data_IF_873028137328
#
_entry.id   IF_873028137328
#
_cell.length_a   1.000
_cell.length_b   1.000
_cell.length_c   1.000
_cell.angle_alpha   90.00
_cell.angle_beta   90.00
_cell.angle_gamma   90.00
#
_symmetry.space_group_name_H-M   'P 1'
#
loop_
_entity.id
_entity.type
_entity.pdbx_description
1 polymer ?
#
# COMPACT_ATOMS: atom_id res chain seq x y z
N UNK A 1 -9.08 9.45 28.81
CA UNK A 1 -7.45 9.40 28.24
C UNK A 1 -7.68 9.83 26.77
N UNK A 2 -8.25 10.79 26.38
CA UNK A 2 -8.03 10.67 24.43
C UNK A 2 -6.66 10.52 24.02
N UNK A 3 -6.64 9.25 23.59
CA UNK A 3 -5.11 8.99 23.02
C UNK A 3 -4.67 10.10 21.55
N UNK A 4 -3.75 10.97 21.55
CA UNK A 4 -3.81 11.78 20.69
C UNK A 4 -3.27 11.12 19.74
N UNK A 5 -4.21 10.72 18.78
CA UNK A 5 -3.73 9.45 17.57
C UNK A 5 -2.80 10.18 16.33
N UNK A 6 -3.50 11.77 16.61
CA UNK A 6 -3.24 12.10 15.11
C UNK A 6 -1.63 13.08 15.42
N UNK A 7 -1.04 13.76 14.61
CA UNK A 7 0.08 14.34 14.34
C UNK A 7 -0.37 15.91 14.67
N UNK A 8 -0.17 16.63 15.47
CA UNK A 8 -0.79 17.98 15.23
C UNK A 8 0.11 18.67 14.63
N UNK A 9 1.66 18.43 14.60
CA UNK A 9 2.07 19.48 13.54
C UNK A 9 1.64 19.33 11.83
N UNK A 10 1.49 17.28 11.16
CA UNK A 10 1.71 16.85 10.35
C UNK A 10 -0.07 16.81 9.65
N UNK A 11 -0.77 17.17 10.43
CA UNK A 11 -2.10 17.25 10.16
C UNK A 11 -2.30 17.12 8.79
N UNK A 12 -2.09 18.76 8.62
CA UNK A 12 -2.23 19.71 6.91
C UNK A 12 -2.07 18.36 5.99
N UNK A 13 -1.26 17.42 5.82
CA UNK A 13 -0.93 16.12 5.11
C UNK A 13 -2.48 15.43 4.87
N UNK A 14 -2.94 15.03 5.32
CA UNK A 14 -4.47 14.39 5.48
C UNK A 14 -5.44 15.19 4.40
N UNK A 15 -4.80 16.57 4.46
CA UNK A 15 -6.30 17.23 3.57
C UNK A 15 -4.82 17.69 1.85
N UNK A 16 -4.06 17.09 1.43
CA UNK A 16 -3.27 16.38 0.47
C UNK A 16 -2.22 17.39 0.26
N UNK A 17 -2.17 18.16 1.20
CA UNK A 17 -0.51 18.79 1.21
C UNK A 17 0.53 18.49 2.26
N UNK A 18 1.75 18.85 1.11
CA UNK A 18 2.67 18.40 1.71
C UNK A 18 3.90 19.76 1.77
N UNK A 19 4.55 19.53 2.33
CA UNK A 19 5.96 20.85 2.39
C UNK A 19 6.80 20.13 1.98
N UNK A 20 7.11 18.69 1.57
CA UNK A 20 8.02 18.00 1.24
C UNK A 20 8.12 18.38 -0.61
N UNK A 21 9.61 18.17 -0.35
CA UNK A 21 10.24 18.27 -2.39
C UNK A 21 9.39 17.18 -2.88
N UNK A 22 9.05 17.48 -3.95
CA UNK A 22 9.04 16.51 -4.98
C UNK A 22 10.49 15.60 -5.57
N UNK A 23 10.94 14.30 -4.94
CA UNK A 23 12.12 14.05 -5.36
C UNK A 23 12.69 13.93 -6.96
N UNK A 24 13.91 14.54 -7.61
CA UNK A 24 13.89 14.61 -9.03
C UNK A 24 14.72 13.01 -9.04
N UNK A 25 15.03 13.07 -10.83
CA UNK A 25 15.50 11.95 -11.11
C UNK A 25 15.49 10.64 -11.30
N UNK A 26 14.66 10.04 -10.54
CA UNK A 26 14.01 8.63 -10.30
C UNK A 26 12.30 8.63 -10.19
N UNK A 27 11.95 7.70 -11.00
CA UNK A 27 10.28 7.17 -11.03
C UNK A 27 9.86 7.25 -9.37
N UNK A 28 8.83 7.90 -9.36
CA UNK A 28 8.11 7.64 -7.96
C UNK A 28 7.48 6.20 -7.41
N UNK A 29 7.58 5.06 -7.07
CA UNK A 29 6.97 4.06 -6.55
C UNK A 29 5.99 4.73 -5.00
N UNK A 30 4.68 4.58 -5.11
CA UNK A 30 4.10 5.03 -3.85
C UNK A 30 3.45 4.15 -3.58
N UNK A 31 3.69 3.68 -1.96
CA UNK A 31 3.40 2.40 -1.14
C UNK A 31 2.87 3.10 -0.25
N UNK A 32 0.95 2.40 -0.27
CA UNK A 32 0.20 2.54 1.04
C UNK A 32 0.11 2.01 1.93
N UNK A 33 0.58 1.85 3.47
CA UNK A 33 0.26 1.28 4.55
C UNK A 33 -0.11 1.58 6.13
N UNK A 34 -1.23 1.46 6.11
CA UNK A 34 -2.11 2.22 7.15
C UNK A 34 -1.62 2.47 8.55
N UNK A 35 -0.98 0.98 8.57
CA UNK A 35 -0.54 0.48 10.57
C UNK A 35 1.48 0.01 10.40
N UNK A 36 1.51 0.15 11.12
CA UNK A 36 3.16 -0.38 11.66
C UNK A 36 3.16 -1.24 11.35
N UNK A 37 2.27 -2.56 11.46
CA UNK A 37 2.00 -4.10 11.18
C UNK A 37 1.97 -4.39 9.77
N UNK A 38 1.81 -3.45 8.83
CA UNK A 38 1.17 -3.46 7.15
C UNK A 38 2.69 -2.29 6.62
N UNK A 39 3.21 -1.91 7.45
CA UNK A 39 4.14 -0.94 6.99
C UNK A 39 5.66 -2.05 7.17
N UNK A 40 5.58 -3.12 7.71
CA UNK A 40 6.64 -4.02 7.86
C UNK A 40 6.58 -5.03 6.91
N UNK A 41 5.30 -5.20 5.95
CA UNK A 41 5.34 -6.00 5.20
C UNK A 41 6.08 -5.51 3.79
N UNK A 42 5.90 -4.29 3.88
CA UNK A 42 6.66 -3.24 3.01
C UNK A 42 8.55 -3.55 2.56
N UNK A 43 9.11 -3.80 4.26
CA UNK A 43 10.61 -3.51 4.26
C UNK A 43 11.08 -4.41 2.95
N UNK A 44 10.84 -5.26 2.76
CA UNK A 44 11.16 -5.81 1.82
C UNK A 44 11.14 -5.29 0.16
N UNK A 45 9.93 -4.52 -0.04
CA UNK A 45 10.01 -3.86 -1.27
C UNK A 45 10.87 -2.58 -1.06
N UNK A 46 11.13 -1.91 -0.11
CA UNK A 46 12.03 -0.66 0.66
C UNK A 46 13.17 -1.51 -0.09
N UNK A 47 13.54 -2.26 0.43
CA UNK A 47 15.29 -2.30 0.21
C UNK A 47 15.57 -2.80 -0.96
N UNK A 48 14.46 -3.32 -1.78
CA UNK A 48 14.84 -3.69 -2.97
C UNK A 48 14.55 -2.76 -3.88
N UNK A 49 13.91 -1.54 -3.94
CA UNK A 49 13.60 -0.73 -4.99
C UNK A 49 14.29 0.87 -4.76
N UNK A 50 14.43 1.37 -3.37
CA UNK A 50 15.14 2.45 -3.07
C UNK A 50 16.62 2.98 -3.34
N UNK A 51 17.19 1.92 -4.32
CA UNK A 51 18.36 2.22 -5.26
C UNK A 51 17.96 2.76 -6.51
N UNK A 52 16.74 2.11 -6.98
CA UNK A 52 16.52 2.54 -8.37
C UNK A 52 14.88 3.80 -8.38
N UNK A 53 14.31 3.75 -7.57
CA UNK A 53 13.06 4.71 -7.40
C UNK A 53 13.20 5.39 -6.11
N UNK A 54 12.36 6.72 -6.26
CA UNK A 54 12.03 7.55 -5.14
C UNK A 54 10.56 6.74 -4.77
N UNK A 55 10.80 6.41 -3.10
CA UNK A 55 9.82 5.63 -2.49
C UNK A 55 8.81 6.28 -1.68
N UNK A 56 7.70 6.57 -2.27
CA UNK A 56 6.87 7.66 -0.86
C UNK A 56 5.91 6.45 -0.25
N UNK A 57 6.12 6.55 0.97
CA UNK A 57 5.03 5.49 1.93
C UNK A 57 4.35 6.42 2.32
N UNK A 58 2.97 6.14 2.40
CA UNK A 58 1.88 6.83 2.88
C UNK A 58 1.05 5.88 4.57
N UNK A 59 0.94 6.95 5.70
CA UNK A 59 0.81 5.52 6.95
C UNK A 59 -0.23 6.49 6.99
N UNK A 60 -1.65 6.30 8.23
CA UNK A 60 -2.76 6.23 9.45
C UNK A 60 -2.20 6.66 10.66
N UNK A 61 -0.76 6.36 10.93
CA UNK A 61 -0.83 6.16 12.36
C UNK A 61 0.11 7.18 12.60
N UNK A 62 0.37 7.54 13.97
CA UNK A 62 1.58 7.81 13.99
C UNK A 62 2.61 7.19 14.56
N UNK A 63 2.23 6.12 15.39
CA UNK A 63 3.15 5.22 15.27
C UNK A 63 4.01 4.36 14.04
N UNK A 64 3.00 4.51 13.11
CA UNK A 64 3.83 4.20 11.62
C UNK A 64 4.35 5.43 10.87
N UNK A 65 4.46 6.32 11.39
CA UNK A 65 5.00 7.38 11.03
C UNK A 65 6.15 7.47 11.21
N UNK A 66 6.47 7.55 12.80
CA UNK A 66 7.34 7.38 13.56
C UNK A 66 8.34 5.97 13.13
N UNK A 67 8.02 4.73 13.29
CA UNK A 67 8.54 3.83 12.28
C UNK A 67 9.26 3.78 10.93
N UNK A 68 8.81 4.86 9.97
CA UNK A 68 9.34 5.32 8.72
C UNK A 68 10.36 6.13 9.10
N UNK A 69 10.68 7.23 9.99
CA UNK A 69 11.01 7.98 10.00
C UNK A 69 12.43 7.41 10.61
N UNK A 70 12.50 6.25 12.06
CA UNK A 70 13.65 5.58 12.29
C UNK A 70 13.90 5.06 12.10
N UNK A 71 13.43 3.85 11.19
CA UNK A 71 14.39 2.76 10.11
C UNK A 71 14.35 3.33 8.90
N UNK A 72 13.97 4.05 8.34
CA UNK A 72 14.06 4.42 6.93
C UNK A 72 14.86 6.02 7.10
N UNK A 73 14.56 6.49 7.55
CA UNK A 73 15.22 7.84 7.10
C UNK A 73 15.16 8.32 5.80
N UNK A 74 15.90 9.29 5.30
CA UNK A 74 16.09 9.41 4.13
C UNK A 74 16.32 8.42 2.42
N UNK A 75 16.17 7.30 3.18
CA UNK A 75 15.70 6.14 2.31
C UNK A 75 14.39 6.34 1.64
N UNK A 76 13.66 6.74 2.02
CA UNK A 76 12.09 7.20 1.93
C UNK A 76 11.63 8.34 1.97
N UNK A 77 10.90 8.96 1.13
CA UNK A 77 9.54 9.58 1.60
C UNK A 77 8.28 9.64 2.57
N UNK A 78 8.12 9.98 3.90
CA UNK A 78 7.09 9.80 4.37
C UNK A 78 6.25 10.83 4.14
N UNK A 79 4.86 10.36 4.36
CA UNK A 79 3.86 10.95 4.23
C UNK A 79 2.03 10.52 4.39
N UNK A 80 1.69 11.62 5.60
CA UNK A 80 0.09 10.45 5.95
C UNK A 80 -0.38 10.49 5.34
N UNK A 81 -1.41 9.81 4.88
CA UNK A 81 -2.01 9.25 3.61
C UNK A 81 -3.35 10.42 4.07
N UNK A 82 -3.87 11.03 2.67
CA UNK A 82 -4.98 12.14 2.72
C UNK A 82 -6.25 11.19 3.02
N UNK A 83 -7.03 11.68 3.76
CA UNK A 83 -8.65 11.60 3.94
C UNK A 83 -9.32 10.86 2.80
N UNK A 84 -9.91 9.69 2.60
CA UNK A 84 -10.56 9.40 1.26
C UNK A 84 -11.40 10.25 0.64
N UNK A 85 -11.09 12.04 0.51
CA UNK A 85 -12.06 12.57 -0.14
C UNK A 85 -11.14 13.15 -1.27
N UNK A 86 -12.32 13.28 -2.48
CA UNK A 86 -11.58 13.36 -3.88
C UNK A 86 -10.90 14.23 -3.97
N UNK A 87 -11.15 15.42 -3.44
CA UNK A 87 -10.61 16.73 -3.84
C UNK A 87 -9.08 16.74 -3.47
N UNK A 88 -8.83 16.25 -1.76
CA UNK A 88 -7.54 15.97 -1.44
C UNK A 88 -6.72 14.89 -1.70
N UNK A 89 -7.57 13.71 -2.36
CA UNK A 89 -6.47 12.67 -2.94
C UNK A 89 -6.01 13.27 -4.21
N UNK A 90 -6.86 14.26 -5.65
CA UNK A 90 -6.22 14.80 -6.44
C UNK A 90 -5.14 15.85 -6.28
N UNK A 91 -5.16 16.32 -4.97
CA UNK A 91 -4.03 17.63 -5.22
C UNK A 91 -3.07 16.36 -4.64
N UNK A 92 -2.79 15.21 -3.64
CA UNK A 92 -2.14 14.35 -3.54
C UNK A 92 -1.51 13.41 -4.51
N UNK A 93 -2.26 13.80 -5.58
CA UNK A 93 -1.67 12.95 -6.84
C UNK A 93 -1.10 13.98 -7.64
N UNK A 94 -1.76 14.88 -8.06
CA UNK A 94 -1.21 16.06 -9.14
C UNK A 94 0.26 16.47 -8.75
N UNK A 95 0.49 16.45 -7.53
CA UNK A 95 2.07 16.49 -6.27
C UNK A 95 2.41 15.48 -6.99
N UNK A 96 2.66 14.62 -6.11
CA UNK A 96 3.44 13.02 -6.21
C UNK A 96 3.39 13.12 -7.82
N UNK A 97 2.41 12.24 -8.40
CA UNK A 97 2.52 11.89 -9.80
C UNK A 97 3.34 10.20 -9.47
N UNK A 98 2.55 8.90 -8.99
CA UNK A 98 2.91 7.68 -8.94
C UNK A 98 3.20 7.01 -9.85
N UNK A 99 4.20 6.40 -10.75
CA UNK A 99 4.12 5.66 -11.35
C UNK A 99 3.72 4.69 -11.13
N UNK A 100 4.19 3.71 -10.08
CA UNK A 100 3.31 2.24 -9.61
C UNK A 100 3.09 2.67 -8.64
N UNK A 101 1.84 2.46 -8.02
CA UNK A 101 1.02 2.04 -6.03
C UNK A 101 1.12 0.61 -5.81
N UNK A 102 1.84 0.49 -5.15
CA UNK A 102 2.02 -1.00 -3.77
C UNK A 102 0.20 -0.43 -2.56
N UNK A 103 -0.51 -1.40 -2.98
CA UNK A 103 -1.38 -1.42 -1.61
C UNK A 103 -1.37 -2.07 -0.97
N UNK A 104 -1.48 -2.28 0.80
CA UNK A 104 -0.56 -3.30 1.38
C UNK A 104 -2.08 -3.42 2.12
N UNK A 105 -1.91 -4.99 2.50
CA UNK A 105 -3.38 -5.68 3.22
C UNK A 105 -4.44 -5.10 3.67
N UNK A 106 -5.11 -4.65 4.12
CA UNK A 106 -7.07 -4.62 4.62
C UNK A 106 -7.92 -3.27 3.71
N UNK A 107 -7.24 -2.67 4.21
CA UNK A 107 -7.76 -0.78 3.96
C UNK A 107 -8.36 -0.40 2.55
N UNK A 108 -9.29 -0.72 2.02
CA UNK A 108 -9.87 -0.37 0.62
C UNK A 108 -10.34 0.92 0.99
N UNK A 109 -9.41 2.30 0.31
CA UNK A 109 -10.24 3.70 -0.15
C UNK A 109 -10.67 3.35 -1.66
N UNK A 110 -12.31 3.59 -1.29
CA UNK A 110 -12.81 3.99 -2.66
C UNK A 110 -12.60 4.85 -3.69
N UNK A 111 -12.74 6.12 -3.01
CA UNK A 111 -12.18 6.98 -3.61
C UNK A 111 -10.97 7.04 -4.19
N UNK A 112 -9.82 7.07 -3.53
CA UNK A 112 -8.26 6.89 -3.81
C UNK A 112 -8.07 5.79 -4.75
N UNK A 113 -8.41 4.53 -4.76
CA UNK A 113 -8.62 3.79 -5.59
C UNK A 113 -9.02 3.96 -6.82
N UNK A 114 -10.72 4.64 -7.01
CA UNK A 114 -11.15 4.82 -8.47
C UNK A 114 -10.14 6.03 -8.90
N UNK A 115 -9.94 6.59 -8.12
CA UNK A 115 -8.63 8.01 -8.72
C UNK A 115 -7.88 7.25 -9.49
N UNK A 116 -6.63 6.46 -8.94
CA UNK A 116 -5.80 6.23 -9.21
C UNK A 116 -6.03 4.97 -10.93
N UNK A 117 -7.22 4.63 -11.14
CA UNK A 117 -8.23 4.38 -12.19
C UNK A 117 -7.98 5.01 -13.31
N UNK A 118 -8.79 6.06 -13.23
CA UNK A 118 -9.16 7.57 -13.56
C UNK A 118 -7.57 8.22 -14.25
N UNK A 119 -6.61 7.94 -13.82
CA UNK A 119 -5.50 8.68 -13.30
C UNK A 119 -4.53 7.29 -14.48
N UNK A 120 -4.96 6.73 -14.81
CA UNK A 120 -4.19 5.08 -15.58
C UNK A 120 -2.76 4.70 -14.63
N UNK A 121 -3.11 4.86 -13.58
CA UNK A 121 -1.65 4.71 -12.75
C UNK A 121 -1.59 3.30 -12.40
N UNK A 122 -0.62 2.72 -12.74
CA UNK A 122 -0.59 1.09 -12.06
C UNK A 122 -0.52 0.84 -11.09
N UNK A 123 -1.02 0.31 -10.53
CA UNK A 123 -1.36 -0.16 -9.12
C UNK A 123 -1.49 -1.66 -8.88
N UNK A 124 -1.21 -2.35 -7.84
CA UNK A 124 -1.20 -3.52 -7.33
C UNK A 124 -1.56 -3.82 -5.49
N UNK A 125 -2.02 -4.94 -5.65
CA UNK A 125 -2.53 -5.39 -3.99
C UNK A 125 -1.98 -6.16 -3.61
N UNK A 126 -1.17 -5.74 -2.74
CA UNK A 126 -0.25 -6.91 -2.12
C UNK A 126 -0.41 -7.11 -0.62
N UNK A 127 -0.46 -8.44 -0.44
CA UNK A 127 -0.34 -9.11 1.28
C UNK A 127 -1.97 -8.73 1.60
N UNK A 128 -3.00 -8.76 0.46
CA UNK A 128 -4.28 -8.73 0.32
C UNK A 128 -4.92 -9.58 1.15
N UNK A 129 -5.16 -9.02 2.43
CA UNK A 129 -6.24 -9.70 3.43
C UNK A 129 -7.78 -8.93 3.62
N UNK A 130 -8.56 -10.20 3.86
CA UNK A 130 -9.91 -9.82 4.11
C UNK A 130 -10.57 -10.67 5.19
N UNK A 131 -11.16 -10.35 6.72
CA UNK A 131 -11.25 -10.74 7.60
C UNK A 131 -12.81 -11.18 7.26
N UNK A 132 -13.27 -12.68 7.91
CA UNK A 132 -14.48 -13.15 8.06
C UNK A 132 -15.55 -11.65 8.04
N UNK A 133 -15.38 -10.62 8.83
CA UNK A 133 -16.17 -10.23 9.29
C UNK A 133 -16.69 -8.92 7.97
N UNK A 134 -15.59 -8.34 7.06
CA UNK A 134 -15.31 -7.59 6.23
C UNK A 134 -15.47 -8.48 5.33
N UNK A 135 -15.64 -9.76 4.91
CA UNK A 135 -16.04 -10.48 4.13
C UNK A 135 -17.62 -10.72 3.99
N UNK A 136 -18.45 -10.92 5.10
CA UNK A 136 -19.36 -10.81 5.02
C UNK A 136 -20.41 -9.36 4.73
N UNK A 137 -19.41 -8.78 5.08
CA UNK A 137 -20.36 -7.14 4.89
C UNK A 137 -20.02 -6.95 3.13
N UNK A 138 -18.64 -7.34 2.29
CA UNK A 138 -18.14 -6.86 1.10
C UNK A 138 -19.44 -8.16 0.08
N UNK A 139 -20.17 -9.11 0.99
CA UNK A 139 -20.93 -9.77 -0.20
C UNK A 139 -22.19 -9.18 -0.39
N UNK A 140 -22.55 -8.01 0.77
CA UNK A 140 -23.75 -7.17 0.07
C UNK A 140 -23.85 -6.18 -0.99
N UNK A 141 -22.03 -5.93 -0.86
CA UNK A 141 -21.71 -4.71 -1.83
C UNK A 141 -20.75 -5.29 -2.97
N UNK A 142 -20.85 -6.66 -3.11
CA UNK A 142 -19.96 -7.47 -4.43
C UNK A 142 -19.69 -6.77 -5.45
N UNK A 143 -20.83 -6.17 -6.28
CA UNK A 143 -20.44 -5.72 -7.44
C UNK A 143 -19.93 -4.43 -7.17
N UNK A 144 -20.13 -3.79 -5.68
CA UNK A 144 -18.66 -2.30 -5.79
C UNK A 144 -17.74 -3.03 -5.51
N UNK A 145 -17.04 -4.03 -4.78
CA UNK A 145 -16.06 -4.30 -4.33
C UNK A 145 -15.02 -5.00 -5.73
N UNK A 146 -16.13 -5.54 -6.90
CA UNK A 146 -15.31 -5.64 -8.20
C UNK A 146 -15.21 -4.20 -9.05
N UNK A 147 -16.15 -3.85 -8.62
CA UNK A 147 -15.73 -2.28 -9.24
C UNK A 147 -14.33 -1.34 -8.60
N UNK A 148 -14.05 -1.67 -7.29
CA UNK A 148 -13.04 -1.20 -6.74
C UNK A 148 -11.69 -1.78 -7.12
N UNK A 149 -11.66 -3.23 -7.15
CA UNK A 149 -10.84 -4.04 -7.20
C UNK A 149 -10.40 -4.31 -8.61
N UNK A 150 -11.38 -3.43 -9.92
CA UNK A 150 -10.44 -3.67 -10.82
C UNK A 150 -9.81 -2.64 -11.17
N UNK A 151 -9.69 -1.80 -10.61
CA UNK A 151 -8.75 -0.81 -10.36
C UNK A 151 -7.14 -1.57 -10.31
N UNK A 152 -6.95 -2.69 -9.75
CA UNK A 152 -5.56 -3.76 -9.69
C UNK A 152 -5.16 -4.40 -10.97
N UNK A 153 -4.10 -4.06 -11.28
CA UNK A 153 -3.34 -4.89 -12.34
C UNK A 153 -3.01 -6.39 -11.73
N UNK A 154 -2.60 -6.68 -10.47
CA UNK A 154 -2.58 -7.48 -9.86
C UNK A 154 -2.96 -7.75 -8.38
N UNK A 155 -3.91 -8.59 -8.01
CA UNK A 155 -3.79 -8.88 -6.40
C UNK A 155 -3.07 -10.03 -5.75
N UNK A 156 -2.71 -10.12 -4.64
CA UNK A 156 -1.98 -11.04 -3.98
C UNK A 156 -2.12 -11.29 -2.66
N UNK A 157 -2.68 -12.45 -2.63
CA UNK A 157 -3.56 -12.62 -1.01
C UNK A 157 -2.60 -13.05 -0.03
N UNK A 158 -2.75 -13.00 0.90
CA UNK A 158 -1.65 -12.98 2.26
C UNK A 158 -2.01 -14.52 2.82
N UNK A 159 -3.21 -15.46 2.91
CA UNK A 159 -3.15 -16.31 2.61
C UNK A 159 -4.03 -16.91 1.92
N UNK A 160 -4.53 -18.49 1.48
CA UNK A 160 -5.25 -19.49 1.00
C UNK A 160 -7.01 -19.00 1.34
N UNK A 161 -7.10 -18.68 2.66
CA UNK A 161 -8.27 -18.09 3.22
C UNK A 161 -9.03 -16.81 2.62
N UNK A 162 -8.01 -15.91 2.92
CA UNK A 162 -7.92 -14.57 1.96
C UNK A 162 -8.10 -15.00 0.83
N UNK A 163 -7.13 -15.74 0.19
CA UNK A 163 -7.23 -15.72 -1.81
C UNK A 163 -8.88 -16.48 -2.14
N UNK A 164 -9.73 -17.69 -1.54
CA UNK A 164 -10.97 -18.12 -2.00
C UNK A 164 -11.61 -16.67 -1.45
N UNK A 165 -11.87 -16.03 -0.41
CA UNK A 165 -12.28 -15.12 -0.03
C UNK A 165 -12.49 -13.92 -0.76
N UNK A 166 -11.33 -13.30 -1.70
CA UNK A 166 -11.12 -12.16 -2.59
C UNK A 166 -12.04 -12.73 -4.02
N UNK A 167 -11.50 -13.66 -4.30
CA UNK A 167 -11.69 -14.61 -5.63
C UNK A 167 -13.30 -14.17 -5.71
N UNK A 168 -14.23 -15.05 -4.85
CA UNK A 168 -15.45 -14.81 -4.54
C UNK A 168 -16.14 -13.36 -4.64
N UNK A 169 -15.43 -12.25 -4.95
CA UNK A 169 -15.78 -10.88 -4.89
C UNK A 169 -15.19 -9.94 -5.80
N UNK A 170 -14.26 -10.77 -6.59
CA UNK A 170 -13.70 -9.89 -7.57
C UNK A 170 -13.77 -10.64 -8.89
N UNK A 171 -13.07 -10.09 -9.96
CA UNK A 171 -13.48 -10.55 -11.30
C UNK A 171 -12.28 -10.54 -11.68
N UNK A 172 -11.02 -10.18 -10.82
CA UNK A 172 -9.42 -10.03 -11.42
C UNK A 172 -8.78 -12.04 -10.95
N UNK A 173 -7.99 -12.01 -11.47
CA UNK A 173 -7.08 -13.40 -11.01
C UNK A 173 -6.33 -12.82 -9.23
N UNK A 174 -6.37 -13.97 -8.74
CA UNK A 174 -5.59 -13.71 -7.34
C UNK A 174 -5.11 -14.38 -7.21
N UNK A 175 -3.57 -14.10 -7.02
CA UNK A 175 -2.73 -14.89 -6.55
C UNK A 175 -2.13 -14.99 -5.63
N UNK A 176 -2.08 -16.53 -4.99
CA UNK A 176 -0.83 -16.55 -3.32
C UNK A 176 0.48 -16.57 -3.80
N UNK A 177 0.98 -15.30 -3.12
CA UNK A 177 2.51 -15.61 -2.54
C UNK A 177 2.88 -15.80 -1.66
N UNK A 178 2.22 -16.31 -0.41
CA UNK A 178 2.23 -16.87 1.08
C UNK A 178 2.49 -14.58 2.15
N UNK A 179 2.47 -14.54 3.16
CA UNK A 179 2.71 -13.79 3.97
C UNK A 179 4.16 -12.98 3.78
N UNK A 180 4.36 -12.03 3.36
CA UNK A 180 5.32 -11.23 3.39
C UNK A 180 6.09 -10.85 4.66
N UNK A 181 5.19 -10.58 5.72
CA UNK A 181 5.81 -10.66 6.96
C UNK A 181 7.13 -11.94 7.28
N UNK A 182 6.84 -12.90 6.61
CA UNK A 182 7.76 -14.09 6.97
C UNK A 182 9.11 -13.89 6.15
N UNK A 183 9.09 -13.44 5.22
CA UNK A 183 9.69 -12.99 3.86
C UNK A 183 11.11 -12.48 5.14
N UNK A 184 10.74 -11.50 5.74
CA UNK A 184 11.67 -10.94 6.31
C UNK A 184 12.42 -11.60 7.34
N UNK A 185 11.85 -12.46 8.07
CA UNK A 185 12.28 -13.54 9.01
C UNK A 185 13.23 -14.54 8.07
N UNK A 186 12.78 -14.91 7.01
CA UNK A 186 13.77 -15.99 6.52
C UNK A 186 15.20 -15.57 5.87
N UNK A 187 15.53 -14.03 5.62
CA UNK A 187 16.92 -14.00 5.54
C UNK A 187 17.59 -13.46 6.59
N UNK A 188 17.22 -14.57 7.67
CA UNK A 188 18.21 -14.16 8.64
C UNK A 188 18.91 -15.60 8.89
N UNK A 189 18.46 -16.43 8.18
CA UNK A 189 19.44 -17.94 8.09
C UNK A 189 20.19 -18.01 6.81
N UNK A 190 21.76 -17.98 6.50
CA UNK A 190 21.84 -18.51 5.64
C UNK A 190 21.69 -19.35 5.52
N UNK A 191 21.28 -19.50 3.90
CA UNK A 191 21.37 -20.67 2.92
C UNK A 191 20.29 -21.86 3.03
N UNK A 192 18.88 -21.47 2.59
CA UNK A 192 18.56 -22.87 1.96
C UNK A 192 17.61 -21.54 0.71
N UNK A 193 18.26 -22.27 -0.19
CA UNK A 193 17.59 -22.47 -1.82
C UNK A 193 16.11 -22.71 -2.10
N UNK A 194 15.48 -21.34 -1.97
CA UNK A 194 14.10 -21.28 -2.30
C UNK A 194 14.16 -19.68 -2.73
N UNK A 195 14.62 -19.53 -4.39
CA UNK A 195 14.51 -17.95 -4.87
C UNK A 195 13.16 -17.93 -4.98
N UNK A 196 12.21 -17.82 -4.22
CA UNK A 196 11.03 -16.89 -4.78
C UNK A 196 10.55 -15.83 -5.07
N UNK A 197 11.41 -15.22 -6.74
CA UNK A 197 11.71 -14.23 -7.87
C UNK A 197 10.23 -13.50 -7.71
N UNK A 198 9.85 -12.69 -7.07
CA UNK A 198 8.52 -11.59 -7.20
C UNK A 198 9.38 -10.75 -8.29
N UNK A 199 9.28 -11.23 -9.40
CA UNK A 199 9.41 -10.80 -10.54
C UNK A 199 8.31 -9.79 -11.06
N UNK A 200 8.16 -8.27 -10.56
CA UNK A 200 7.42 -7.28 -10.72
C UNK A 200 8.07 -6.82 -11.89
N UNK A 201 7.34 -7.39 -12.91
CA UNK A 201 7.79 -6.98 -14.54
C UNK A 201 6.83 -5.82 -14.65
N UNK A 202 7.89 -4.60 -14.47
CA UNK A 202 7.61 -3.35 -14.89
C UNK A 202 8.02 -3.11 -16.41
N UNK A 203 6.62 -3.33 -16.75
CA UNK A 203 6.74 -2.88 -18.66
C UNK A 203 6.06 -1.13 -18.69
#
# INVERSE_FOLDING_TARGET
>A
MIQKKEDTIRYKERFGFTNLQKPLGKELIWIHASSVGEFKSSDFLINNFFNNYNILITTTTKTAADYAITNYGDKIIHQYAPYDVTFWINKFLDFWQPKLVIWIESDLWPNTIVRLRERKITSVFLNARISPKSFNKWKYFSSYYKFITKTFFAIYAQSQNDLKRIESLTNNEVKYLGNLKLTNKLRILPNSSTSTNINIMIA
#
